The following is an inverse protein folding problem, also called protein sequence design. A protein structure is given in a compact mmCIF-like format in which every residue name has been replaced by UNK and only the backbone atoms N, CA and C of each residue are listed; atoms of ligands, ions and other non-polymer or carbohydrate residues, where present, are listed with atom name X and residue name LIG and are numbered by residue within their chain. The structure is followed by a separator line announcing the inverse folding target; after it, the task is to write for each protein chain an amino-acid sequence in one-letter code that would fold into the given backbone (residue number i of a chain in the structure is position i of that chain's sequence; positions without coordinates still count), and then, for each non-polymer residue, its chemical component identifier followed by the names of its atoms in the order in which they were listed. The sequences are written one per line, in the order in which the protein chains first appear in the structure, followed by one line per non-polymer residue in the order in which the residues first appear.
data_IF_830615809636
#
_entry.id   IF_830615809636
#
_cell.length_a   1.000
_cell.length_b   1.000
_cell.length_c   1.000
_cell.angle_alpha   90.00
_cell.angle_beta   90.00
_cell.angle_gamma   90.00
#
_symmetry.space_group_name_H-M   'P 1'
#
loop_
_entity.id
_entity.type
_entity.pdbx_description
1 polymer ?
#
# COMPACT_ATOMS: atom_id res chain seq x y z
N UNK A 1 12.50 -15.19 -4.28
CA UNK A 1 12.63 -16.11 -2.99
C UNK A 1 12.37 -14.77 -2.28
N UNK A 2 11.50 -15.42 -1.06
CA UNK A 2 11.24 -14.54 -0.13
C UNK A 2 12.55 -13.92 0.86
N UNK A 3 13.15 -13.62 1.36
CA UNK A 3 14.29 -13.12 2.26
C UNK A 3 14.21 -14.13 3.40
N UNK A 4 15.22 -15.33 3.79
CA UNK A 4 15.02 -15.61 5.27
C UNK A 4 14.68 -14.93 6.15
N UNK A 5 13.65 -14.96 7.09
CA UNK A 5 13.89 -14.11 8.25
C UNK A 5 14.81 -13.77 9.10
N UNK A 6 14.62 -12.73 9.22
CA UNK A 6 15.79 -12.19 9.66
C UNK A 6 16.21 -12.97 11.21
N UNK A 7 17.20 -13.24 11.58
CA UNK A 7 17.19 -13.55 12.97
C UNK A 7 17.18 -12.93 14.26
N UNK A 8 15.84 -13.44 15.22
CA UNK A 8 15.51 -12.20 16.37
C UNK A 8 17.31 -11.70 17.10
N UNK A 9 17.09 -10.29 17.08
CA UNK A 9 18.12 -9.40 17.82
C UNK A 9 17.98 -9.52 18.99
N UNK A 10 16.93 -8.93 19.27
CA UNK A 10 16.40 -8.62 20.90
C UNK A 10 14.82 -9.11 21.20
N UNK A 11 14.66 -9.14 22.09
CA UNK A 11 13.45 -9.49 22.94
C UNK A 11 12.14 -8.47 22.07
N UNK A 12 12.33 -7.49 21.56
CA UNK A 12 11.52 -6.68 20.57
C UNK A 12 10.74 -7.81 19.30
N UNK A 13 11.63 -8.38 18.93
CA UNK A 13 11.38 -9.38 17.89
C UNK A 13 10.34 -10.43 18.51
N UNK A 14 9.90 -10.80 19.49
CA UNK A 14 9.07 -11.26 20.10
C UNK A 14 7.79 -11.05 19.98
N UNK A 15 7.91 -9.87 20.15
CA UNK A 15 6.65 -8.44 20.27
C UNK A 15 5.94 -8.94 19.01
N UNK A 16 4.40 -9.12 18.63
CA UNK A 16 3.68 -9.15 17.51
C UNK A 16 3.28 -7.19 17.24
N UNK A 17 4.13 -7.61 16.17
CA UNK A 17 4.24 -6.25 15.53
C UNK A 17 2.90 -6.03 14.64
N UNK A 18 2.22 -6.73 14.45
CA UNK A 18 0.53 -6.79 13.78
C UNK A 18 -0.33 -5.74 14.11
N UNK A 19 -0.75 -5.13 13.01
CA UNK A 19 -1.45 -3.27 13.37
C UNK A 19 -2.87 -4.08 13.70
N UNK A 20 -3.77 -3.43 14.68
CA UNK A 20 -4.84 -3.76 14.57
C UNK A 20 -5.80 -3.65 13.66
N UNK A 21 -5.35 -2.05 12.75
CA UNK A 21 -6.33 -1.66 11.51
C UNK A 21 -4.96 -1.03 11.20
N UNK A 22 -5.85 -0.70 9.80
CA UNK A 22 -4.67 0.89 8.91
C UNK A 22 -5.32 1.84 8.29
N UNK A 23 -5.41 2.75 8.58
CA UNK A 23 -5.86 4.11 7.74
C UNK A 23 -4.64 4.61 6.64
N UNK A 24 -5.13 4.42 5.99
CA UNK A 24 -4.58 4.76 4.47
C UNK A 24 -4.86 6.11 3.72
N UNK A 25 -3.78 7.12 3.78
CA UNK A 25 -4.49 8.19 3.03
C UNK A 25 -3.36 9.02 1.77
N UNK A 26 -4.04 9.07 0.80
CA UNK A 26 -4.14 9.46 -0.95
C UNK A 26 -2.69 8.21 -0.94
N UNK A 27 -2.71 6.76 -0.34
CA UNK A 27 -1.49 5.48 -0.43
C UNK A 27 -1.06 5.70 -1.87
N UNK A 28 0.16 5.11 -1.38
CA UNK A 28 1.14 4.69 -3.29
C UNK A 28 0.96 2.71 -2.42
N UNK A 29 0.16 2.41 -3.47
CA UNK A 29 0.18 1.11 -3.47
C UNK A 29 0.64 -0.10 -4.29
N UNK A 30 1.37 0.07 -5.92
CA UNK A 30 1.35 -0.71 -6.21
C UNK A 30 2.46 0.22 -7.09
N UNK A 31 3.43 -1.04 -7.60
CA UNK A 31 4.69 -0.22 -8.27
C UNK A 31 4.59 -0.94 -9.81
N UNK A 32 3.33 -1.55 -10.18
CA UNK A 32 3.48 -1.86 -11.41
C UNK A 32 2.99 -0.69 -12.33
N UNK A 33 3.39 -0.80 -13.56
CA UNK A 33 3.24 0.12 -15.03
C UNK A 33 1.34 0.94 -14.83
N UNK A 34 1.58 1.77 -15.57
CA UNK A 34 0.00 3.00 -15.89
C UNK A 34 0.00 3.37 -14.02
N UNK A 35 0.50 3.21 -13.12
CA UNK A 35 -0.44 3.58 -11.66
C UNK A 35 0.52 3.57 -10.87
N UNK A 36 2.00 3.32 -10.73
CA UNK A 36 2.56 3.56 -9.65
C UNK A 36 3.46 5.12 -9.69
N UNK A 37 3.86 5.21 -8.42
CA UNK A 37 3.92 6.48 -8.47
C UNK A 37 5.57 6.49 -8.62
N UNK A 38 6.36 7.41 -9.42
CA UNK A 38 7.94 7.35 -9.89
C UNK A 38 8.44 7.59 -8.73
N UNK A 39 8.71 8.39 -7.98
CA UNK A 39 9.60 9.02 -7.27
C UNK A 39 9.34 7.48 -5.94
N UNK A 40 8.51 7.28 -5.61
CA UNK A 40 8.72 6.04 -4.61
C UNK A 40 9.02 4.79 -4.88
N UNK A 41 8.90 4.48 -6.73
CA UNK A 41 9.56 3.21 -7.18
C UNK A 41 11.05 3.34 -7.04
N UNK A 42 11.57 4.51 -7.60
CA UNK A 42 12.97 5.01 -7.87
C UNK A 42 13.93 5.02 -6.35
N UNK A 43 13.02 5.03 -5.20
CA UNK A 43 13.72 5.36 -3.84
C UNK A 43 13.64 3.60 -3.51
N UNK A 44 12.86 2.95 -3.68
CA UNK A 44 12.28 1.64 -3.03
C UNK A 44 13.51 0.66 -3.71
N UNK A 45 13.07 0.69 -5.08
CA UNK A 45 13.71 -0.46 -5.94
C UNK A 45 14.84 -0.54 -6.73
N UNK A 46 15.02 1.44 -6.85
CA UNK A 46 16.20 1.74 -7.65
C UNK A 46 15.13 1.78 -9.27
N UNK A 47 16.74 2.43 -10.56
CA UNK A 47 16.10 2.42 -11.70
C UNK A 47 15.50 1.43 -12.59
N UNK A 48 16.01 -0.25 -12.31
CA UNK A 48 15.59 -0.88 -13.15
C UNK A 48 15.38 -2.52 -12.27
N UNK A 49 14.30 -2.07 -11.45
CA UNK A 49 13.30 -3.40 -10.70
C UNK A 49 13.03 -4.73 -11.33
N UNK A 50 13.32 -5.66 -11.21
CA UNK A 50 13.28 -6.76 -11.65
C UNK A 50 11.60 -7.08 -11.25
N UNK A 51 10.59 -8.08 -11.98
CA UNK A 51 9.91 -8.46 -11.72
C UNK A 51 9.03 -8.86 -10.17
N UNK A 52 10.01 -9.99 -9.60
CA UNK A 52 10.21 -10.10 -8.26
C UNK A 52 9.61 -9.09 -7.19
N UNK A 53 11.08 -8.00 -7.58
CA UNK A 53 10.79 -6.49 -6.75
C UNK A 53 9.29 -5.61 -6.90
N UNK A 54 8.75 -5.91 -7.94
CA UNK A 54 8.03 -5.13 -8.19
C UNK A 54 6.38 -5.53 -7.68
N UNK A 55 6.54 -6.86 -7.90
CA UNK A 55 5.86 -7.95 -7.08
C UNK A 55 5.65 -7.97 -5.28
N UNK A 56 6.84 -7.96 -4.92
CA UNK A 56 6.76 -7.97 -3.94
C UNK A 56 6.65 -6.58 -3.24
N UNK A 57 7.09 -5.22 -3.83
CA UNK A 57 6.55 -3.77 -3.44
C UNK A 57 4.97 -3.93 -3.50
N UNK A 58 4.19 -4.33 -4.47
CA UNK A 58 2.60 -3.75 -4.49
C UNK A 58 1.60 -4.44 -3.73
N UNK A 59 1.82 -4.06 -2.75
CA UNK A 59 1.08 -4.80 -1.79
C UNK A 59 -0.25 -5.17 -2.31
N UNK A 60 -1.50 -4.56 -3.16
CA UNK A 60 -2.46 -5.42 -3.50
C UNK A 60 -2.45 -6.71 -3.80
N UNK A 61 -0.89 -7.44 -4.53
CA UNK A 61 -0.45 -8.71 -4.36
C UNK A 61 -0.37 -9.65 -3.42
N UNK A 62 -0.17 -8.32 -1.95
CA UNK A 62 0.18 -9.38 -0.87
C UNK A 62 -0.92 -9.36 0.34
N UNK A 63 -2.11 -9.06 -0.12
CA UNK A 63 -3.57 -9.11 0.70
C UNK A 63 -4.06 -10.58 0.94
N UNK A 64 -4.28 -11.14 2.22
CA UNK A 64 -4.55 -12.10 3.02
C UNK A 64 -5.68 -11.83 3.49
N UNK A 65 -6.30 -12.79 4.31
CA UNK A 65 -7.24 -12.75 5.40
C UNK A 65 -6.29 -12.59 6.66
N UNK A 66 -5.31 -12.68 6.74
CA UNK A 66 -4.38 -11.99 8.10
C UNK A 66 -4.15 -10.42 7.75
N UNK A 67 -4.52 -9.82 6.76
CA UNK A 67 -4.46 -8.52 6.67
C UNK A 67 -5.33 -7.56 7.69
N UNK A 68 -5.04 -6.53 8.23
CA UNK A 68 -5.96 -5.99 9.14
C UNK A 68 -6.37 -4.83 8.26
N UNK A 69 -8.14 -4.27 9.12
CA UNK A 69 -9.19 -3.71 8.69
C UNK A 69 -8.65 -2.58 8.28
N UNK A 70 -8.95 -2.08 6.99
CA UNK A 70 -8.52 -1.05 6.59
C UNK A 70 -9.36 -0.06 6.16
N UNK A 71 -9.16 1.19 6.68
CA UNK A 71 -9.52 2.45 5.89
C UNK A 71 -8.67 3.45 5.00
N UNK A 72 -9.41 3.53 3.54
CA UNK A 72 -8.69 4.08 2.28
C UNK A 72 -9.19 5.44 2.26
N UNK A 73 -8.52 6.53 2.24
CA UNK A 73 -8.98 8.08 1.70
C UNK A 73 -8.32 8.32 0.60
N UNK A 74 -8.86 9.42 -0.24
CA UNK A 74 -8.11 9.36 -1.57
C UNK A 74 -9.11 10.78 -2.17
N UNK A 75 -8.35 11.62 -2.83
CA UNK A 75 -8.73 13.14 -3.85
C UNK A 75 -8.83 11.92 -5.10
N UNK A 76 -9.58 12.56 -6.05
CA UNK A 76 -9.30 11.95 -7.60
C UNK A 76 -9.23 12.57 -8.68
N UNK A 77 -9.00 14.01 -7.97
CA UNK A 77 -7.86 14.66 -8.77
C UNK A 77 -6.68 15.01 -8.21
N UNK A 78 -5.92 13.84 -7.57
CA UNK A 78 -4.94 13.75 -7.17
C UNK A 78 -3.79 13.60 -8.37
N UNK A 79 -3.19 14.61 -8.60
CA UNK A 79 -1.67 14.82 -9.80
C UNK A 79 -0.38 14.10 -8.77
N UNK A 80 -0.07 13.83 -8.12
CA UNK A 80 0.84 12.55 -7.77
C UNK A 80 0.63 11.33 -7.31
N UNK A 81 -0.18 11.17 -7.15
CA UNK A 81 -0.50 9.56 -6.86
C UNK A 81 -1.79 9.25 -7.17
N UNK A 82 -1.65 8.55 -8.02
CA UNK A 82 -3.01 8.33 -9.17
C UNK A 82 -3.95 7.45 -7.96
N UNK A 83 -5.54 7.89 -7.86
CA UNK A 83 -6.18 7.10 -7.09
C UNK A 83 -6.51 5.49 -7.37
N UNK A 84 -6.26 5.32 -8.46
CA UNK A 84 -6.25 3.72 -8.69
C UNK A 84 -5.66 2.65 -7.80
N UNK A 85 -3.94 3.42 -7.44
CA UNK A 85 -4.08 2.85 -6.17
C UNK A 85 -4.42 2.77 -4.95
N UNK A 86 -5.44 3.55 -4.36
CA UNK A 86 -6.90 2.99 -3.46
C UNK A 86 -7.41 1.90 -4.21
N UNK A 87 -7.92 2.03 -5.40
CA UNK A 87 -9.16 1.01 -5.56
C UNK A 87 -8.60 -0.13 -5.63
N UNK A 88 -7.18 -0.29 -6.67
CA UNK A 88 -6.55 -1.80 -6.71
C UNK A 88 -6.62 -2.34 -5.27
N UNK A 89 -6.25 -1.77 -4.19
CA UNK A 89 -5.73 -1.92 -2.99
C UNK A 89 -7.40 -2.52 -2.28
N UNK A 90 -8.65 -1.67 -2.42
CA UNK A 90 -10.04 -2.12 -1.62
C UNK A 90 -10.00 -3.11 -2.33
N UNK A 91 -10.07 -3.11 -3.61
CA UNK A 91 -10.71 -4.25 -4.74
C UNK A 91 -9.90 -6.09 -4.22
N UNK A 92 -8.25 -5.60 -3.73
CA UNK A 92 -7.93 -6.57 -3.29
C UNK A 92 -8.35 -7.30 -1.80
N UNK A 93 -8.46 -6.23 -0.78
CA UNK A 93 -9.02 -6.58 0.37
C UNK A 93 -10.46 -6.83 0.86
N UNK A 94 -11.10 -6.41 -0.47
CA UNK A 94 -12.94 -7.01 -0.43
C UNK A 94 -12.83 -8.55 -0.91
N UNK A 95 -11.83 -9.19 -2.06
CA UNK A 95 -11.73 -10.47 -2.56
C UNK A 95 -11.38 -11.24 -1.69
N UNK A 96 -10.46 -10.56 -0.83
CA UNK A 96 -9.52 -11.79 0.59
C UNK A 96 -10.61 -11.84 1.74
N UNK A 97 -11.88 -11.06 1.70
CA UNK A 97 -12.59 -10.77 2.71
C UNK A 97 -12.02 -9.95 4.14
N UNK A 98 -11.41 -9.08 3.77
CA UNK A 98 -10.89 -8.20 5.00
C UNK A 98 -11.90 -6.70 4.81
N UNK A 99 -12.12 -6.42 6.26
CA UNK A 99 -13.32 -5.47 6.45
C UNK A 99 -12.44 -4.54 5.84
N UNK A 100 -13.04 -3.38 5.14
CA UNK A 100 -12.51 -2.03 4.46
C UNK A 100 -13.46 -1.13 4.04
N UNK A 101 -13.54 0.28 4.57
CA UNK A 101 -14.08 1.12 4.14
C UNK A 101 -13.49 2.58 3.21
N UNK A 102 -13.89 2.86 2.09
CA UNK A 102 -12.98 3.91 0.81
C UNK A 102 -13.87 4.95 1.09
N UNK A 103 -13.45 6.43 1.10
CA UNK A 103 -14.31 7.61 0.80
C UNK A 103 -13.00 7.75 0.08
N UNK A 104 -13.86 8.53 -1.25
CA UNK A 104 -13.00 9.21 -2.65
C UNK A 104 -13.97 10.78 -2.72
N UNK A 105 -12.52 11.97 -2.41
CA UNK A 105 -13.76 13.31 -2.89
C UNK A 105 -13.30 13.25 -4.37
N UNK A 106 -14.13 14.09 -4.76
CA UNK A 106 -14.22 14.73 -6.40
C UNK A 106 -12.85 15.34 -6.33
N UNK A 107 -12.55 16.18 -5.37
CA UNK A 107 -11.23 16.92 -5.28
C UNK A 107 -11.00 17.51 -4.29
N UNK A 108 -9.41 17.58 -3.94
CA UNK A 108 -8.85 17.67 -2.91
C UNK A 108 -7.25 17.73 -3.41
N UNK A 109 -7.03 17.46 -4.50
CA UNK A 109 -5.56 16.83 -4.74
C UNK A 109 -4.80 16.62 -3.71
N UNK A 110 -3.20 15.96 -3.71
CA UNK A 110 -2.19 15.25 -3.05
C UNK A 110 -2.40 16.16 -1.69
N UNK A 111 -2.14 15.50 -0.82
CA UNK A 111 -1.70 15.81 1.20
C UNK A 111 -3.18 17.38 1.27
N UNK A 112 -4.46 16.63 0.92
CA UNK A 112 -5.40 17.55 1.51
C UNK A 112 -5.68 16.97 2.82
N UNK A 113 -6.50 18.43 3.56
CA UNK A 113 -6.68 17.75 5.59
C UNK A 113 -5.17 18.27 6.38
N UNK A 114 -4.21 18.30 5.66
CA UNK A 114 -3.09 18.44 6.61
C UNK A 114 -2.25 20.40 6.44
N UNK A 115 -3.42 21.41 5.83
CA UNK A 115 -2.56 22.47 5.30
C UNK A 115 -3.10 23.03 7.24
#
# INVERSE_FOLDING_TARGET
MLNPPVPPIDSLDEINARPAFMALVYPVITMHDDIYHPGSRLELMGAEPDDEQIRHYSLEERVDAATPPTFLLHAIDDPAVKVENSLVFFNALRRSGVAVEMHLFERGKHGFGIS
#
